data_IF_999083129976
#
_entry.id   IF_999083129976
#
_cell.length_a   1.000
_cell.length_b   1.000
_cell.length_c   1.000
_cell.angle_alpha   90.00
_cell.angle_beta   90.00
_cell.angle_gamma   90.00
#
_symmetry.space_group_name_H-M   'P 1'
#
loop_
_entity.id
_entity.type
_entity.pdbx_description
1 polymer ?
#
# COMPACT_ATOMS: atom_id res chain seq x y z
N UNK A 1 2.99 -9.51 -1.24
CA UNK A 1 3.08 -9.42 -2.82
C UNK A 1 3.77 -9.14 -3.73
N UNK A 2 4.10 -8.02 -3.82
CA UNK A 2 5.08 -7.04 -4.44
C UNK A 2 5.16 -5.49 -3.89
N UNK A 3 6.33 -5.05 -4.42
CA UNK A 3 6.61 -3.52 -4.16
C UNK A 3 7.39 -2.55 -5.59
N UNK A 4 7.24 -1.98 -5.15
CA UNK A 4 7.64 -0.55 -6.39
C UNK A 4 8.29 1.05 -5.83
N UNK A 5 8.94 1.32 -6.50
CA UNK A 5 9.25 2.98 -6.52
C UNK A 5 8.34 3.91 -6.85
N UNK A 6 7.15 3.97 -6.80
CA UNK A 6 6.15 4.84 -8.01
C UNK A 6 6.58 6.42 -8.04
N UNK A 7 7.67 6.73 -8.91
CA UNK A 7 8.34 8.11 -9.12
C UNK A 7 7.18 9.27 -9.61
N UNK A 8 7.16 10.09 -9.00
CA UNK A 8 6.43 11.82 -9.63
C UNK A 8 6.03 12.55 -8.36
N UNK A 9 5.40 13.98 -8.33
CA UNK A 9 5.16 14.34 -7.70
C UNK A 9 3.46 14.11 -7.58
N UNK A 10 3.21 13.75 -6.52
CA UNK A 10 1.74 13.38 -6.56
C UNK A 10 1.56 12.01 -6.03
N UNK A 11 2.33 10.78 -6.60
CA UNK A 11 2.84 9.77 -6.75
C UNK A 11 3.23 8.65 -5.27
N UNK A 12 2.69 7.56 -5.00
CA UNK A 12 3.20 7.32 -3.90
C UNK A 12 4.25 7.22 -2.74
N UNK A 13 5.51 7.63 -4.39
CA UNK A 13 6.59 6.92 -4.06
C UNK A 13 7.05 5.44 -4.10
N UNK A 14 8.12 5.19 -2.40
CA UNK A 14 8.47 3.58 -2.05
C UNK A 14 7.14 3.31 -1.66
N UNK A 15 6.70 2.17 -2.58
CA UNK A 15 5.52 1.63 -1.82
C UNK A 15 5.49 -0.18 -2.20
N UNK A 16 4.88 -0.75 -0.55
CA UNK A 16 5.21 -2.42 -0.42
C UNK A 16 3.35 -2.67 -0.30
N UNK A 17 3.04 -3.77 -0.89
CA UNK A 17 1.96 -4.65 -0.85
C UNK A 17 2.11 -5.60 -0.17
N UNK A 18 1.17 -6.67 0.84
CA UNK A 18 1.66 -6.93 1.01
C UNK A 18 -0.20 -8.19 1.32
N UNK A 19 0.38 -9.47 0.83
CA UNK A 19 -0.71 -10.50 0.66
C UNK A 19 -1.15 -10.75 1.96
N UNK A 20 -2.38 -11.33 2.61
CA UNK A 20 -3.32 -11.89 3.71
C UNK A 20 -3.81 -13.12 3.21
N UNK A 21 -3.82 -14.11 3.92
CA UNK A 21 -4.68 -15.23 3.69
C UNK A 21 -4.99 -15.79 4.80
N UNK A 22 -6.14 -15.26 5.72
CA UNK A 22 -6.63 -15.34 7.19
C UNK A 22 -7.97 -16.34 6.93
N UNK A 23 -7.49 -18.03 7.19
CA UNK A 23 -8.89 -18.34 7.03
C UNK A 23 -9.85 -19.03 5.59
N UNK A 24 -10.80 -17.66 5.48
CA UNK A 24 -11.73 -17.94 4.17
C UNK A 24 -11.01 -16.45 3.12
N UNK A 25 -10.19 -15.64 3.99
CA UNK A 25 -10.20 -14.60 3.76
C UNK A 25 -9.04 -14.28 2.85
N UNK A 26 -8.95 -13.46 1.59
CA UNK A 26 -7.84 -13.24 1.27
C UNK A 26 -7.97 -11.49 0.80
N UNK A 27 -6.90 -11.09 1.09
CA UNK A 27 -6.90 -9.42 1.07
C UNK A 27 -6.04 -8.71 1.01
N UNK A 28 -5.48 -7.61 0.50
CA UNK A 28 -4.20 -7.01 0.44
C UNK A 28 -3.97 -5.94 1.07
N UNK A 29 -2.62 -5.67 1.97
CA UNK A 29 -2.60 -4.07 2.23
C UNK A 29 -1.70 -3.00 1.86
N UNK A 30 -1.99 -1.90 1.09
CA UNK A 30 -0.75 -1.42 0.73
C UNK A 30 -0.31 -0.17 1.26
N UNK A 31 0.93 -0.01 1.54
CA UNK A 31 1.82 1.11 2.20
C UNK A 31 2.69 1.62 1.48
N UNK A 32 2.05 3.05 1.28
CA UNK A 32 2.57 4.38 0.07
C UNK A 32 3.06 5.26 1.26
N UNK A 33 4.11 5.68 0.41
CA UNK A 33 5.19 7.00 1.16
C UNK A 33 6.09 6.91 2.04
N UNK A 34 6.89 5.49 1.48
CA UNK A 34 7.72 4.94 2.02
C UNK A 34 9.29 5.61 1.88
N UNK A 35 10.01 4.94 2.89
CA UNK A 35 11.77 5.43 2.72
C UNK A 35 11.91 4.51 1.38
N UNK A 36 13.22 4.99 0.84
CA UNK A 36 13.65 4.30 -0.50
C UNK A 36 13.95 3.01 0.11
N UNK A 37 15.14 3.52 1.47
CA UNK A 37 15.51 1.71 1.95
C UNK A 37 14.82 0.89 2.47
N UNK A 38 13.36 1.18 2.64
CA UNK A 38 12.17 0.17 2.69
C UNK A 38 11.89 -0.84 1.98
N UNK A 39 12.82 -0.55 0.53
CA UNK A 39 12.25 -1.46 -0.77
C UNK A 39 13.56 -2.25 -1.15
N UNK A 40 14.64 -1.52 -0.59
CA UNK A 40 16.16 -1.97 -1.03
C UNK A 40 16.48 -3.25 -0.54
N UNK A 41 15.81 -4.00 0.34
CA UNK A 41 16.73 -5.58 0.56
C UNK A 41 15.24 -6.54 0.71
N UNK A 42 13.85 -6.18 0.13
CA UNK A 42 12.94 -7.11 0.47
C UNK A 42 12.94 -7.90 -1.25
N UNK A 43 12.12 -8.92 -0.54
CA UNK A 43 12.23 -9.74 -2.20
C UNK A 43 10.62 -10.15 -1.91
N UNK A 44 9.56 -10.31 -3.34
CA UNK A 44 8.58 -10.72 -3.18
C UNK A 44 8.36 -12.17 -2.68
N UNK A 45 7.50 -12.41 -1.85
CA UNK A 45 7.07 -13.98 -1.27
C UNK A 45 7.90 -13.61 0.03
N UNK A 46 8.47 -12.93 0.04
CA UNK A 46 9.69 -12.47 1.80
C UNK A 46 8.06 -12.57 3.29
N UNK A 47 8.15 -13.85 3.74
CA UNK A 47 7.28 -13.82 4.94
C UNK A 47 7.03 -12.39 5.94
N UNK A 48 5.96 -12.12 6.36
CA UNK A 48 5.49 -10.95 7.50
C UNK A 48 5.16 -11.43 8.51
N UNK A 49 5.75 -11.31 9.85
CA UNK A 49 5.57 -11.98 11.22
C UNK A 49 4.53 -10.75 12.15
N UNK A 50 3.76 -10.78 12.79
CA UNK A 50 3.30 -10.19 13.34
C UNK A 50 4.12 -9.52 14.47
N UNK A 51 3.86 -8.12 14.56
CA UNK A 51 5.00 -7.31 14.94
C UNK A 51 6.39 -6.95 14.32
N UNK A 52 6.61 -7.51 13.31
CA UNK A 52 7.55 -7.29 12.39
C UNK A 52 7.27 -5.73 12.20
N UNK A 53 8.59 -4.87 11.78
CA UNK A 53 8.46 -3.81 11.51
C UNK A 53 8.68 -4.10 10.00
N UNK A 54 8.08 -3.24 9.06
CA UNK A 54 8.37 -3.72 7.39
C UNK A 54 8.72 -2.23 6.92
N UNK A 55 8.77 -1.06 7.48
CA UNK A 55 9.22 0.19 6.43
C UNK A 55 9.56 1.20 7.29
N UNK A 56 9.97 2.09 7.10
CA UNK A 56 10.13 3.68 7.59
C UNK A 56 9.30 4.33 6.40
N UNK A 57 9.26 5.69 7.04
CA UNK A 57 8.15 6.29 6.10
C UNK A 57 9.52 7.41 5.48
N UNK A 58 8.75 7.98 4.23
CA UNK A 58 9.73 8.98 3.19
C UNK A 58 9.75 10.14 3.44
N UNK A 59 10.60 10.91 3.01
CA UNK A 59 10.77 12.80 3.01
C UNK A 59 9.87 13.26 1.49
N UNK A 60 10.05 14.13 1.80
CA UNK A 60 9.77 14.92 0.21
C UNK A 60 9.98 14.37 -1.13
N UNK A 61 11.50 14.11 -0.56
CA UNK A 61 12.35 13.68 -1.65
C UNK A 61 12.28 12.41 -2.35
N UNK A 62 11.73 11.74 -1.76
CA UNK A 62 11.02 10.69 -2.23
C UNK A 62 9.56 9.76 -2.59
N UNK A 63 8.33 10.31 -1.82
CA UNK A 63 7.52 10.29 -1.21
C UNK A 63 6.19 10.52 -1.97
N UNK A 64 6.72 11.44 -3.14
CA UNK A 64 5.89 12.21 -4.31
C UNK A 64 6.06 13.96 -3.78
N UNK A 65 6.50 14.01 -2.72
CA UNK A 65 6.85 15.64 -2.52
C UNK A 65 5.63 16.10 -1.76
N UNK A 66 5.49 15.07 -0.61
CA UNK A 66 4.22 15.35 0.72
C UNK A 66 5.03 15.68 1.74
N UNK A 67 4.60 16.05 2.70
CA UNK A 67 5.16 16.33 4.45
C UNK A 67 5.40 14.52 4.54
N UNK A 68 5.76 13.90 5.25
CA UNK A 68 6.01 12.66 5.97
C UNK A 68 5.21 12.24 6.56
N UNK A 69 4.15 11.05 5.74
CA UNK A 69 3.29 10.03 6.06
C UNK A 69 2.76 8.92 5.48
N UNK A 70 1.57 8.36 6.08
CA UNK A 70 1.69 7.13 5.62
C UNK A 70 0.26 6.84 5.06
N UNK A 71 0.24 6.30 3.53
CA UNK A 71 -0.75 5.82 3.18
C UNK A 71 -1.15 4.88 2.94
N UNK A 72 -1.99 4.12 3.64
CA UNK A 72 -2.33 2.93 3.58
C UNK A 72 -3.85 2.75 3.08
N UNK A 73 -3.96 1.28 2.60
CA UNK A 73 -5.24 0.89 1.99
C UNK A 73 -5.45 -0.39 1.84
N UNK A 74 -6.57 -1.01 2.28
CA UNK A 74 -7.27 -2.63 2.28
C UNK A 74 -7.80 -2.66 0.53
N UNK A 75 -7.16 -3.61 -0.09
CA UNK A 75 -7.63 -3.95 -1.39
C UNK A 75 -7.78 -5.33 -0.94
N UNK A 76 -9.07 -5.64 -2.07
CA UNK A 76 -9.89 -7.11 -1.96
C UNK A 76 -8.95 -7.97 -2.81
N UNK A 77 -8.71 -7.03 -4.13
CA UNK A 77 -8.57 -8.05 -5.41
C UNK A 77 -7.57 -7.05 -6.00
N UNK A 78 -6.11 -7.25 -6.67
CA UNK A 78 -5.34 -6.68 -7.58
C UNK A 78 -4.86 -7.41 -8.73
N UNK A 79 -6.23 -7.12 -9.87
CA UNK A 79 -5.53 -7.74 -11.09
C UNK A 79 -4.42 -6.97 -11.88
N UNK A 80 -3.17 -7.58 -12.25
CA UNK A 80 -2.16 -6.89 -13.15
C UNK A 80 -1.72 -5.57 -12.36
N UNK A 81 -1.36 -5.87 -11.11
CA UNK A 81 -0.98 -4.33 -10.59
C UNK A 81 0.18 -5.12 -9.42
N UNK A 82 1.52 -4.42 -9.52
CA UNK A 82 2.64 -5.05 -8.92
C UNK A 82 3.33 -3.52 -8.13
N UNK A 83 3.05 -3.70 -7.10
CA UNK A 83 3.78 -2.32 -6.10
C UNK A 83 3.25 -1.46 -6.12
N UNK A 84 1.76 -1.17 -6.91
CA UNK A 84 1.09 -0.05 -7.13
C UNK A 84 -0.21 -0.52 -7.56
N UNK A 85 -1.31 0.81 -6.83
CA UNK A 85 -2.65 0.37 -7.31
C UNK A 85 -3.36 1.94 -7.09
N UNK A 86 -4.18 2.13 -7.71
CA UNK A 86 -5.09 3.56 -7.79
C UNK A 86 -5.38 4.06 -5.96
N UNK A 87 -4.98 5.06 -5.47
CA UNK A 87 -5.41 5.97 -4.49
C UNK A 87 -6.62 6.82 -4.91
N UNK A 88 -6.88 7.36 -5.65
CA UNK A 88 -8.60 8.32 -6.44
C UNK A 88 -8.37 7.41 -7.50
N UNK A 89 -10.03 7.96 -7.30
CA UNK A 89 -10.83 7.31 -8.74
C UNK A 89 -11.48 7.74 -9.90
N UNK A 90 -12.08 8.11 -10.80
CA UNK A 90 -13.12 9.11 -11.60
C UNK A 90 -14.25 8.88 -10.74
N UNK A 91 -15.10 9.62 -10.94
CA UNK A 91 -16.71 9.46 -10.07
C UNK A 91 -17.61 8.05 -10.98
N UNK A 92 -17.24 7.78 -12.12
CA UNK A 92 -17.43 6.93 -12.51
C UNK A 92 -17.37 5.42 -11.95
N UNK A 93 -15.55 5.57 -11.40
CA UNK A 93 -15.43 4.17 -11.09
C UNK A 93 -15.56 4.02 -9.78
N UNK A 94 -15.92 4.76 -8.93
CA UNK A 94 -16.12 5.23 -7.54
C UNK A 94 -16.80 4.03 -6.94
N UNK A 95 -17.74 3.58 -7.37
CA UNK A 95 -18.34 2.39 -6.78
C UNK A 95 -17.96 1.17 -6.83
N UNK A 96 -16.84 0.63 -7.59
CA UNK A 96 -15.85 -0.29 -7.72
C UNK A 96 -15.18 -0.15 -6.80
N UNK A 97 -14.63 1.17 -6.34
CA UNK A 97 -13.22 0.86 -5.62
C UNK A 97 -13.66 1.04 -4.81
N UNK A 98 -14.90 1.59 -3.96
CA UNK A 98 -15.36 1.66 -2.88
C UNK A 98 -15.75 0.08 -2.31
N UNK A 99 -16.13 -0.54 -3.22
CA UNK A 99 -16.05 -2.00 -2.78
C UNK A 99 -14.60 -2.56 -2.83
N UNK A 100 -13.79 -2.57 -3.51
CA UNK A 100 -12.81 -3.51 -3.60
C UNK A 100 -11.72 -2.69 -2.39
N UNK A 101 -11.88 -1.31 -2.24
CA UNK A 101 -11.04 -1.26 -1.12
C UNK A 101 -11.95 -0.77 -0.09
N UNK A 102 -12.15 -1.67 1.10
CA UNK A 102 -13.19 -1.66 1.80
C UNK A 102 -12.35 -0.13 3.15
N UNK A 103 -13.30 0.39 4.01
CA UNK A 103 -13.00 1.03 5.45
C UNK A 103 -11.25 0.50 5.89
N UNK A 104 -10.10 1.21 5.88
CA UNK A 104 -8.85 1.03 6.43
C UNK A 104 -9.66 0.76 7.85
N UNK A 105 -10.55 1.60 8.71
CA UNK A 105 -10.34 1.67 9.81
C UNK A 105 -11.00 0.27 10.37
N UNK A 106 -11.09 -0.42 9.89
CA UNK A 106 -12.00 -2.05 9.61
C UNK A 106 -10.50 -2.48 10.31
N UNK A 107 -9.04 -2.18 10.08
CA UNK A 107 -8.30 -3.24 10.40
C UNK A 107 -7.24 -2.36 11.80
N UNK A 108 -7.40 -0.34 11.27
CA UNK A 108 -6.54 0.12 11.94
C UNK A 108 -7.08 0.57 13.22
N UNK A 109 -8.42 0.96 13.42
CA UNK A 109 -9.09 0.85 14.39
C UNK A 109 -9.24 2.20 15.43
N UNK A 110 -8.46 3.29 14.10
CA UNK A 110 -8.00 4.37 15.12
C UNK A 110 -9.13 5.72 15.25
N UNK A 111 -10.50 5.06 14.62
CA UNK A 111 -11.73 6.77 15.02
C UNK A 111 -12.82 5.47 15.36
#
# INVERSE_FOLDING_TARGET
HSFNYNTGVGDYGPTIIIEHKIKNQHFHTLYGHLSLESISNINIGDPVLKGMQIATLGDAAVNGDYSPHLHFQIIEEIPNKFGDYPGVSTKSDLNYYLKNCPDPNLLLKIT
#
